data_IF_240176931364
#
_entry.id   IF_240176931364
#
_cell.length_a   1.000
_cell.length_b   1.000
_cell.length_c   1.000
_cell.angle_alpha   90.00
_cell.angle_beta   90.00
_cell.angle_gamma   90.00
#
_symmetry.space_group_name_H-M   'P 1'
#
loop_
_entity.id
_entity.type
_entity.pdbx_description
1 polymer ?
#
# COMPACT_ATOMS: atom_id res chain seq x y z
N UNK A 1 8.86 -10.35 -11.52
CA UNK A 1 7.71 -10.06 -11.16
C UNK A 1 7.71 -8.33 -10.61
N UNK A 2 8.41 -7.19 -11.12
CA UNK A 2 8.73 -6.20 -11.10
C UNK A 2 7.74 -5.79 -12.04
N UNK A 3 8.09 -5.75 -13.61
CA UNK A 3 7.03 -5.93 -14.70
C UNK A 3 5.34 -5.27 -14.61
N UNK A 4 5.32 -6.10 -13.52
CA UNK A 4 3.55 -6.30 -13.18
C UNK A 4 3.40 -4.83 -12.77
N UNK A 5 4.41 -4.14 -12.19
CA UNK A 5 3.65 -2.68 -11.17
C UNK A 5 3.69 -1.36 -12.66
N UNK A 6 4.24 -1.70 -13.79
CA UNK A 6 4.57 -0.75 -14.72
C UNK A 6 3.00 -0.46 -15.75
N UNK A 7 2.19 -1.41 -15.48
CA UNK A 7 1.12 -1.48 -16.71
C UNK A 7 -0.16 -0.91 -15.89
N UNK A 8 -0.45 0.45 -16.84
CA UNK A 8 -1.50 1.33 -16.45
C UNK A 8 -3.10 0.74 -16.60
N UNK A 9 -3.22 -0.50 -17.00
CA UNK A 9 -4.76 -0.88 -17.03
C UNK A 9 -5.30 -1.05 -15.48
N UNK A 10 -6.50 -0.69 -15.15
CA UNK A 10 -7.41 -0.32 -14.21
C UNK A 10 -7.27 -1.91 -13.55
N UNK A 11 -7.66 -3.17 -14.39
CA UNK A 11 -8.02 -4.65 -13.90
C UNK A 11 -6.47 -4.93 -13.13
N UNK A 12 -5.25 -4.40 -13.80
CA UNK A 12 -4.31 -4.57 -13.19
C UNK A 12 -3.92 -3.86 -11.89
N UNK A 13 -4.41 -3.17 -11.61
CA UNK A 13 -4.30 -2.01 -10.14
C UNK A 13 -5.10 -2.87 -9.16
N UNK A 14 -6.08 -3.05 -9.51
CA UNK A 14 -6.83 -4.04 -8.78
C UNK A 14 -5.74 -5.61 -8.15
N UNK A 15 -5.63 -6.41 -9.41
CA UNK A 15 -4.56 -7.69 -9.12
C UNK A 15 -3.34 -7.33 -8.35
N UNK A 16 -2.80 -6.52 -8.75
CA UNK A 16 -1.76 -6.12 -7.80
C UNK A 16 -1.87 -5.88 -6.18
N UNK A 17 -2.77 -5.02 -6.09
CA UNK A 17 -3.39 -5.08 -4.61
C UNK A 17 -3.62 -6.34 -3.53
N UNK A 18 -4.49 -7.14 -4.22
CA UNK A 18 -4.82 -8.45 -4.07
C UNK A 18 -3.68 -9.12 -3.90
N UNK A 19 -2.56 -9.45 -5.07
CA UNK A 19 -1.38 -10.10 -4.91
C UNK A 19 -0.45 -9.97 -3.81
N UNK A 20 -0.37 -8.22 -3.56
CA UNK A 20 0.92 -8.20 -2.65
C UNK A 20 0.31 -8.44 -1.13
N UNK A 21 -1.09 -7.90 -1.10
CA UNK A 21 -1.88 -8.13 0.36
C UNK A 21 -1.84 -9.63 0.62
N UNK A 22 -1.87 -11.16 -0.35
CA UNK A 22 -1.76 -12.05 -0.01
C UNK A 22 -0.30 -12.32 0.37
N UNK A 23 0.90 -11.69 -0.33
CA UNK A 23 2.55 -11.77 -0.01
C UNK A 23 2.63 -11.76 1.24
N UNK A 24 2.32 -10.05 1.38
CA UNK A 24 2.92 -9.49 2.87
C UNK A 24 2.32 -10.39 4.02
N UNK A 25 1.09 -10.63 3.97
CA UNK A 25 0.56 -11.86 5.30
C UNK A 25 0.95 -12.81 5.05
N UNK A 26 1.76 -13.52 4.22
CA UNK A 26 2.91 -14.58 4.84
C UNK A 26 3.99 -14.50 4.89
N UNK A 27 4.59 -13.69 3.84
CA UNK A 27 6.36 -13.51 4.26
C UNK A 27 6.36 -11.86 4.20
N UNK A 28 7.20 -11.54 6.11
CA UNK A 28 6.60 -10.03 6.05
C UNK A 28 8.20 -9.38 5.36
N UNK A 29 9.03 -10.58 4.93
CA UNK A 29 10.45 -10.67 4.76
C UNK A 29 10.49 -9.56 3.19
N UNK A 30 9.37 -9.51 2.29
CA UNK A 30 8.96 -8.52 1.27
C UNK A 30 9.61 -7.66 1.32
N UNK A 31 8.58 -7.01 2.61
CA UNK A 31 8.68 -5.16 2.86
C UNK A 31 10.60 -4.39 2.48
N UNK A 32 11.62 -5.90 2.32
CA UNK A 32 12.48 -4.96 1.60
C UNK A 32 12.36 -4.48 0.63
N UNK A 33 11.75 -5.73 -0.65
CA UNK A 33 11.96 -5.79 -1.78
C UNK A 33 10.84 -4.28 -2.41
N UNK A 34 9.84 -4.43 -1.25
CA UNK A 34 8.76 -3.57 -1.66
C UNK A 34 9.23 -2.04 -1.29
N UNK A 35 10.42 -1.50 -0.17
CA UNK A 35 10.91 -0.41 0.14
C UNK A 35 11.80 0.05 -1.02
N UNK A 36 12.80 -0.97 -1.08
CA UNK A 36 13.39 -0.82 -2.27
C UNK A 36 12.92 -0.28 -3.81
N UNK A 37 12.00 -0.98 -4.29
CA UNK A 37 11.21 -0.53 -5.60
C UNK A 37 10.63 0.33 -5.05
N UNK A 38 10.28 1.33 -4.23
CA UNK A 38 9.46 2.51 -3.77
C UNK A 38 8.18 1.92 -3.87
N UNK A 39 7.50 0.65 -3.58
CA UNK A 39 6.28 0.06 -3.95
C UNK A 39 5.66 1.17 -2.97
N UNK A 40 5.86 1.24 -1.57
CA UNK A 40 5.10 1.67 -0.66
C UNK A 40 4.51 3.24 -1.22
N UNK A 41 5.06 4.01 -2.44
CA UNK A 41 4.55 5.19 -3.07
C UNK A 41 3.01 4.59 -4.14
N UNK A 42 3.19 3.06 -4.84
CA UNK A 42 2.00 2.56 -5.42
C UNK A 42 0.87 2.23 -4.97
N UNK A 43 0.73 2.02 -3.35
CA UNK A 43 -0.22 1.66 -2.38
C UNK A 43 -0.42 2.82 -1.73
N UNK A 44 -0.03 3.88 -1.69
CA UNK A 44 -0.16 4.51 -0.77
C UNK A 44 -1.13 5.42 -2.16
N UNK A 45 -0.75 5.70 -3.34
CA UNK A 45 -1.70 6.26 -4.50
C UNK A 45 -2.81 5.57 -4.52
N UNK A 46 -3.49 3.93 -4.69
CA UNK A 46 -3.97 3.61 -4.46
C UNK A 46 -5.19 3.96 -2.97
N UNK A 47 -4.56 4.03 -1.70
CA UNK A 47 -5.10 4.44 -0.51
C UNK A 47 -5.80 5.95 -0.71
N UNK A 48 -5.33 6.77 -1.23
CA UNK A 48 -5.08 8.51 -1.90
C UNK A 48 -6.62 8.29 -3.14
N UNK A 49 -7.02 7.50 -3.76
CA UNK A 49 -7.78 7.17 -5.04
C UNK A 49 -9.49 6.91 -4.23
N UNK A 50 -9.75 7.96 -4.27
CA UNK A 50 -11.24 7.90 -4.17
C UNK A 50 -12.18 6.78 -5.08
N UNK A 51 -11.70 6.91 -6.38
CA UNK A 51 -12.39 6.14 -7.75
C UNK A 51 -12.29 4.68 -7.41
N UNK A 52 -11.26 4.75 -6.25
CA UNK A 52 -10.97 3.12 -6.49
C UNK A 52 -12.07 2.39 -4.98
N UNK A 53 -11.83 1.09 -5.22
CA UNK A 53 -13.08 0.32 -4.14
C UNK A 53 -12.62 0.78 -2.78
N UNK A 54 -13.69 0.50 -1.64
CA UNK A 54 -12.97 0.92 -0.15
C UNK A 54 -12.05 -0.88 0.29
N UNK A 55 -12.79 -1.92 -0.81
CA UNK A 55 -12.13 -3.35 -0.29
C UNK A 55 -10.80 -2.76 -1.22
N UNK A 56 -9.88 -2.59 -1.55
CA UNK A 56 -9.00 -2.50 -2.56
C UNK A 56 -8.45 -1.50 -1.80
N UNK A 57 -8.92 -0.08 -1.35
CA UNK A 57 -8.36 0.81 -0.17
C UNK A 57 -7.63 0.26 0.76
N UNK A 58 -8.23 -0.62 1.56
CA UNK A 58 -8.18 -1.06 2.79
C UNK A 58 -7.52 -2.28 2.50
N UNK A 59 -6.90 -3.15 1.47
CA UNK A 59 -5.92 -3.76 1.15
C UNK A 59 -4.83 -3.20 1.20
N UNK A 60 -4.93 -1.92 0.13
CA UNK A 60 -3.81 -1.45 -0.03
C UNK A 60 -2.93 -0.38 1.83
N UNK A 61 -4.15 -0.48 2.49
CA UNK A 61 -3.60 0.29 3.53
C UNK A 61 -3.00 -0.95 4.54
N UNK A 62 -3.15 -1.95 4.42
CA UNK A 62 -2.72 -3.44 4.67
C UNK A 62 -1.87 -3.56 4.60
N UNK A 63 -1.16 -3.38 3.28
CA UNK A 63 0.02 -3.83 2.70
C UNK A 63 1.18 -2.67 2.99
N UNK A 64 0.50 -1.41 3.59
CA UNK A 64 1.41 -0.40 3.78
C UNK A 64 1.88 -0.46 5.34
N UNK A 65 1.08 -1.11 6.08
CA UNK A 65 1.14 -1.29 7.48
C UNK A 65 1.65 -2.82 7.78
N UNK A 66 2.14 -3.64 7.08
CA UNK A 66 2.99 -4.50 6.74
C UNK A 66 4.27 -3.55 5.93
N UNK A 67 4.66 -3.18 5.30
CA UNK A 67 5.62 -2.27 5.10
C UNK A 67 6.50 -1.91 5.74
N UNK A 68 5.28 -1.44 6.96
CA UNK A 68 6.49 -0.51 8.43
C UNK A 68 6.55 -1.47 9.52
N UNK A 69 6.11 -2.75 9.34
CA UNK A 69 5.67 -3.37 10.62
C UNK A 69 7.10 -4.24 11.19
N UNK A 70 7.81 -3.35 11.95
CA UNK A 70 8.59 -3.64 12.46
C UNK A 70 10.20 -3.43 11.24
N UNK A 71 10.08 -2.64 10.98
CA UNK A 71 11.20 -2.31 9.66
C UNK A 71 11.26 -1.19 9.77
N UNK A 72 12.75 -0.73 10.14
CA UNK A 72 12.88 0.95 10.43
C UNK A 72 13.04 1.75 9.07
N UNK A 73 13.48 1.05 7.74
CA UNK A 73 13.64 1.56 6.55
C UNK A 73 13.01 2.01 6.02
N UNK A 74 11.23 0.85 6.38
CA UNK A 74 10.12 0.96 5.40
C UNK A 74 8.74 2.16 6.49
N UNK A 75 9.34 2.09 8.10
CA UNK A 75 9.29 3.42 8.75
C UNK A 75 9.67 4.64 8.48
N UNK A 76 11.07 4.97 7.83
CA UNK A 76 11.82 6.23 7.13
C UNK A 76 10.98 6.48 6.21
N UNK A 77 10.62 5.49 4.99
CA UNK A 77 10.16 5.67 3.50
C UNK A 77 8.67 6.11 4.03
N UNK A 78 7.78 5.88 4.80
CA UNK A 78 6.47 6.61 4.92
C UNK A 78 6.57 7.24 5.72
N UNK A 79 7.65 7.98 6.24
CA UNK A 79 7.72 9.14 7.31
C UNK A 79 8.03 10.29 6.36
N UNK A 80 8.92 10.03 5.29
CA UNK A 80 9.25 11.19 4.11
C UNK A 80 8.06 11.18 3.28
N UNK A 81 7.33 10.79 3.60
CA UNK A 81 6.25 10.55 2.52
C UNK A 81 4.74 11.29 3.23
N UNK A 82 3.30 11.58 2.14
CA UNK A 82 2.26 11.80 2.75
C UNK A 82 1.74 10.69 3.63
N UNK A 83 2.10 9.48 4.00
CA UNK A 83 1.76 8.10 3.99
C UNK A 83 0.67 8.66 5.91
N UNK A 84 1.14 9.14 6.99
CA UNK A 84 0.81 9.43 8.03
C UNK A 84 -0.99 10.20 7.84
N UNK A 85 -0.13 11.25 7.17
CA UNK A 85 -1.36 11.99 6.78
C UNK A 85 -2.49 11.39 5.97
N UNK A 86 -2.44 10.28 5.30
CA UNK A 86 -3.18 9.77 4.18
C UNK A 86 -4.08 8.78 5.17
N UNK A 87 -3.28 8.10 5.99
CA UNK A 87 -4.00 7.41 6.48
C UNK A 87 -5.07 7.96 7.81
N UNK A 88 -5.03 8.86 8.35
CA UNK A 88 -5.38 9.95 9.43
C UNK A 88 -6.37 10.66 8.61
N UNK A 89 -6.51 10.91 7.01
CA UNK A 89 -8.08 11.22 6.31
C UNK A 89 -8.67 10.11 6.26
N UNK A 90 -7.81 9.04 6.13
CA UNK A 90 -9.12 7.84 5.89
C UNK A 90 -9.81 7.22 7.08
N UNK A 91 -9.06 6.86 8.25
CA UNK A 91 -9.64 6.75 9.52
C UNK A 91 -10.85 7.62 9.80
N UNK A 92 -10.36 8.81 9.66
CA UNK A 92 -11.63 9.70 9.83
C UNK A 92 -13.02 9.91 8.41
N UNK A 93 -12.29 9.38 7.46
CA UNK A 93 -13.60 8.90 6.74
C UNK A 93 -14.11 7.73 6.84
N UNK A 94 -13.56 6.66 7.51
CA UNK A 94 -14.12 5.35 7.77
C UNK A 94 -15.19 5.67 9.28
N UNK A 95 -14.85 6.44 9.90
CA UNK A 95 -15.46 6.53 11.26
C UNK A 95 -16.50 7.69 11.17
N UNK A 96 -16.54 8.32 10.31
CA UNK A 96 -17.76 9.10 9.48
C UNK A 96 -19.00 8.20 8.65
N UNK A 97 -18.45 7.03 8.33
CA UNK A 97 -19.25 6.78 7.33
C UNK A 97 -20.52 5.89 8.36
#
# INVERSE_FOLDING_TARGET
MLKLLQASAHDLRASMVYIWAKIVAVDPSCQVDLVNAKGHKYFLSILQDSTVDTEHRTLAAFVLAGIVDNYPAGQEAALQGSMISACLEKLREWAEA
#
